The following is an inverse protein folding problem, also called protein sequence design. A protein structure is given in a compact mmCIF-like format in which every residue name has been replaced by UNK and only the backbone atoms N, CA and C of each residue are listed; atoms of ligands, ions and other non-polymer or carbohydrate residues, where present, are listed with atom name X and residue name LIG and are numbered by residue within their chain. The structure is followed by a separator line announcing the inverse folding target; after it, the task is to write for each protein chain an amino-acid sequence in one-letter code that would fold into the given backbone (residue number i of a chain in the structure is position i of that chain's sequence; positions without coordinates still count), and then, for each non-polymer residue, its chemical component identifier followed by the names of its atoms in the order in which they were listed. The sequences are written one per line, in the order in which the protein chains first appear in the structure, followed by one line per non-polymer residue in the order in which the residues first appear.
data_IF_547051506860
#
_entry.id   IF_547051506860
#
_cell.length_a   1.000
_cell.length_b   1.000
_cell.length_c   1.000
_cell.angle_alpha   90.00
_cell.angle_beta   90.00
_cell.angle_gamma   90.00
#
_symmetry.space_group_name_H-M   'P 1'
#
loop_
_entity.id
_entity.type
_entity.pdbx_description
1 polymer ?
#
# COMPACT_ATOMS: atom_id res chain seq x y z
N UNK A 1 -21.03 49.87 74.67
CA UNK A 1 -19.54 49.60 75.57
C UNK A 1 -17.96 49.14 74.66
N UNK A 2 -17.76 50.44 74.34
CA UNK A 2 -16.56 50.96 75.11
C UNK A 2 -15.40 49.87 75.46
N UNK A 3 -14.33 49.93 74.94
CA UNK A 3 -13.33 50.25 75.13
C UNK A 3 -11.76 49.95 74.34
N UNK A 4 -11.28 51.11 74.41
CA UNK A 4 -10.46 52.00 73.33
C UNK A 4 -8.98 52.16 73.63
N UNK A 5 -8.38 51.52 72.75
CA UNK A 5 -6.45 51.93 72.66
C UNK A 5 -5.92 51.81 73.44
N UNK A 6 -4.24 51.57 73.26
CA UNK A 6 -3.34 52.19 72.40
C UNK A 6 -2.60 51.49 71.47
N UNK A 7 -2.19 51.73 70.18
CA UNK A 7 -1.02 52.63 69.62
C UNK A 7 0.13 52.78 70.75
N UNK A 8 1.23 51.65 69.46
CA UNK A 8 2.46 51.82 69.84
C UNK A 8 3.28 52.10 68.62
N UNK A 9 3.58 53.23 68.61
CA UNK A 9 4.31 53.99 67.27
C UNK A 9 5.58 53.46 67.18
N UNK A 10 6.58 52.49 66.13
CA UNK A 10 7.61 52.81 66.40
C UNK A 10 8.05 52.92 64.44
N UNK A 11 8.73 53.81 64.34
CA UNK A 11 9.19 54.02 63.09
C UNK A 11 10.67 53.33 62.92
N UNK A 12 10.85 52.75 62.35
CA UNK A 12 12.32 52.62 61.54
C UNK A 12 12.75 51.71 60.24
N UNK A 13 13.49 52.65 59.53
CA UNK A 13 14.69 51.97 58.38
C UNK A 13 14.22 50.81 57.67
N UNK A 14 13.44 51.10 56.31
CA UNK A 14 14.65 50.81 55.08
C UNK A 14 15.26 49.01 54.76
N UNK A 15 14.82 48.52 54.11
CA UNK A 15 15.26 47.82 53.19
C UNK A 15 14.62 47.73 51.69
N UNK A 16 14.80 48.39 50.97
CA UNK A 16 14.53 48.08 49.70
C UNK A 16 15.04 46.84 49.30
N UNK A 17 14.16 45.50 48.94
CA UNK A 17 14.56 44.15 48.66
C UNK A 17 13.85 44.18 46.83
N UNK A 18 15.10 44.70 46.54
CA UNK A 18 14.91 44.50 44.92
C UNK A 18 14.84 43.32 44.37
N UNK A 19 13.75 43.03 44.32
CA UNK A 19 13.52 41.39 44.47
C UNK A 19 13.42 41.75 42.36
N UNK A 20 14.60 40.97 42.12
CA UNK A 20 14.98 40.62 40.98
C UNK A 20 14.31 39.38 40.34
N UNK A 21 13.40 39.24 40.36
CA UNK A 21 12.71 38.06 39.18
C UNK A 21 13.27 38.08 38.54
N UNK A 22 14.06 37.09 38.35
CA UNK A 22 15.12 36.22 37.50
C UNK A 22 13.80 35.31 36.72
N UNK A 23 12.98 36.16 35.58
CA UNK A 23 11.88 35.35 35.02
C UNK A 23 13.44 34.24 33.98
N UNK A 24 13.05 32.70 34.61
CA UNK A 24 14.12 32.17 33.82
C UNK A 24 12.96 31.93 32.50
N UNK A 25 13.21 32.35 31.05
CA UNK A 25 13.10 31.99 30.40
C UNK A 25 12.92 30.39 30.27
N UNK A 26 11.80 29.49 30.91
CA UNK A 26 11.81 28.41 30.57
C UNK A 26 10.64 28.46 28.96
N UNK A 27 12.11 28.34 27.64
CA UNK A 27 11.83 28.31 25.88
C UNK A 27 10.85 26.98 26.49
N UNK A 28 10.34 26.36 25.73
CA UNK A 28 9.67 25.21 25.71
C UNK A 28 10.42 24.41 25.95
N UNK A 29 10.77 23.26 26.74
CA UNK A 29 11.54 22.23 26.57
C UNK A 29 10.97 21.54 25.86
N UNK A 30 11.16 21.57 24.53
CA UNK A 30 10.53 20.38 23.71
C UNK A 30 11.45 18.72 23.89
N UNK A 31 10.32 18.22 24.41
CA UNK A 31 11.10 16.99 24.67
C UNK A 31 11.57 16.02 24.05
N UNK A 32 13.10 15.95 23.38
CA UNK A 32 14.14 15.85 22.66
C UNK A 32 13.38 14.47 21.84
N UNK A 33 13.12 13.60 21.20
CA UNK A 33 12.32 13.20 20.76
C UNK A 33 13.48 11.52 20.82
N UNK A 34 13.81 10.91 21.09
CA UNK A 34 14.61 9.62 22.02
C UNK A 34 14.18 8.76 20.96
N UNK A 35 15.39 7.74 19.95
CA UNK A 35 14.93 6.37 19.35
C UNK A 35 15.15 5.14 20.49
N UNK A 36 14.37 4.38 20.76
CA UNK A 36 14.15 3.39 21.96
C UNK A 36 14.32 2.40 21.11
N UNK A 37 14.43 1.01 22.21
CA UNK A 37 14.70 -0.10 21.59
C UNK A 37 15.47 -0.60 20.38
N UNK A 38 16.79 0.25 20.99
CA UNK A 38 18.07 0.27 19.78
C UNK A 38 18.51 -1.25 19.07
N UNK A 39 18.72 -2.05 18.23
CA UNK A 39 19.20 -3.09 17.88
C UNK A 39 19.88 -3.10 17.04
N UNK A 40 21.09 -3.72 17.32
CA UNK A 40 22.51 -3.65 16.15
C UNK A 40 22.96 -4.98 16.11
N UNK A 41 23.33 -4.92 14.63
CA UNK A 41 23.71 -6.41 14.33
C UNK A 41 25.00 -5.92 12.96
N UNK A 42 25.98 -6.90 12.41
CA UNK A 42 26.54 -7.25 11.46
C UNK A 42 26.13 -7.34 10.50
N UNK A 43 26.23 -6.75 9.16
CA UNK A 43 25.32 -6.94 7.88
C UNK A 43 26.24 -8.56 6.83
N UNK A 44 25.93 -10.11 7.52
CA UNK A 44 26.71 -10.89 7.38
C UNK A 44 28.04 -11.20 7.61
N UNK A 45 28.69 -11.27 6.77
CA UNK A 45 30.69 -11.51 6.60
C UNK A 45 31.05 -10.13 5.91
N UNK A 46 30.18 -9.10 5.92
CA UNK A 46 30.53 -7.73 5.68
C UNK A 46 30.89 -6.56 6.70
N UNK A 47 31.50 -5.63 5.94
CA UNK A 47 31.64 -4.49 7.05
C UNK A 47 30.59 -3.91 7.26
N UNK A 48 29.17 -4.28 7.21
CA UNK A 48 28.24 -3.15 7.06
C UNK A 48 27.70 -3.10 8.09
N UNK A 49 27.37 -2.97 9.11
CA UNK A 49 26.53 -2.42 10.32
C UNK A 49 25.37 -2.05 9.90
N UNK A 50 24.20 -2.80 11.13
CA UNK A 50 23.12 -2.71 10.65
C UNK A 50 22.53 -1.78 12.32
N UNK A 51 21.54 -0.81 12.44
CA UNK A 51 21.12 -0.25 13.08
C UNK A 51 19.38 -0.42 13.32
N UNK A 52 18.27 -1.15 13.95
CA UNK A 52 17.10 -0.79 14.55
C UNK A 52 16.84 -0.17 15.67
N UNK A 53 15.99 0.77 15.63
CA UNK A 53 15.34 1.62 16.49
C UNK A 53 13.93 1.91 16.57
N UNK A 54 12.85 2.41 17.03
CA UNK A 54 11.69 2.76 17.64
C UNK A 54 11.81 4.26 17.91
N UNK A 55 10.46 5.11 16.99
CA UNK A 55 10.62 6.61 17.52
C UNK A 55 9.09 7.21 17.84
N UNK A 56 8.13 7.53 18.55
CA UNK A 56 7.26 7.72 18.42
C UNK A 56 6.82 9.68 17.84
N UNK A 57 6.59 9.41 16.11
CA UNK A 57 6.14 11.04 15.58
C UNK A 57 4.73 11.18 15.85
N UNK A 58 4.29 12.40 15.83
CA UNK A 58 3.15 13.28 15.46
C UNK A 58 2.74 12.48 14.57
N UNK A 59 1.23 11.68 14.48
CA UNK A 59 0.50 11.06 13.58
C UNK A 59 0.08 11.42 11.99
N UNK A 60 -0.24 13.04 11.83
CA UNK A 60 -0.42 13.55 11.12
C UNK A 60 0.42 14.15 10.08
N UNK A 61 0.94 13.56 8.78
CA UNK A 61 1.50 14.35 7.43
C UNK A 61 2.48 13.28 6.80
N UNK A 62 3.70 13.32 6.32
CA UNK A 62 4.62 12.45 5.76
C UNK A 62 5.81 12.76 6.44
N UNK A 63 6.38 12.10 7.39
CA UNK A 63 7.70 12.22 8.18
C UNK A 63 8.83 11.45 7.01
N UNK A 64 9.97 12.73 6.97
CA UNK A 64 11.22 12.48 5.94
C UNK A 64 12.42 12.35 6.94
N UNK A 65 13.17 11.57 6.91
CA UNK A 65 14.64 11.53 7.83
C UNK A 65 15.40 12.33 7.05
N UNK A 66 16.42 12.95 7.46
CA UNK A 66 17.42 13.51 7.17
C UNK A 66 19.02 13.20 8.19
N UNK A 67 19.76 12.50 7.52
CA UNK A 67 21.08 12.53 8.18
C UNK A 67 21.95 14.06 8.05
N UNK A 68 22.49 14.38 9.31
CA UNK A 68 22.86 15.39 9.32
C UNK A 68 24.44 15.01 8.06
N UNK A 69 24.94 16.38 7.46
CA UNK A 69 25.90 16.20 6.45
C UNK A 69 27.33 15.76 6.72
N UNK A 70 27.73 16.26 8.22
CA UNK A 70 28.91 15.26 8.93
C UNK A 70 29.55 13.92 9.30
N UNK A 71 28.03 13.11 8.85
CA UNK A 71 28.09 11.63 8.88
C UNK A 71 28.56 10.62 8.01
N UNK A 72 29.89 10.86 7.17
CA UNK A 72 30.19 9.98 6.25
C UNK A 72 29.57 7.81 6.53
N UNK A 73 29.80 7.90 7.66
CA UNK A 73 29.48 6.34 7.58
C UNK A 73 28.53 6.00 8.05
N UNK A 74 27.34 7.23 7.67
CA UNK A 74 26.09 6.59 7.68
C UNK A 74 25.54 6.03 5.80
N UNK A 75 25.25 5.28 5.49
CA UNK A 75 24.90 4.39 3.83
C UNK A 75 23.20 4.55 3.84
N UNK A 76 22.51 4.06 4.66
CA UNK A 76 21.13 4.40 4.27
C UNK A 76 20.88 4.91 5.48
N UNK A 77 19.52 5.66 5.59
CA UNK A 77 18.18 5.76 6.54
C UNK A 77 16.98 5.65 6.11
N UNK A 78 16.48 4.51 6.82
CA UNK A 78 14.91 4.67 6.89
C UNK A 78 14.10 4.96 7.70
N UNK A 79 12.59 5.86 7.39
CA UNK A 79 11.72 5.40 8.98
C UNK A 79 10.41 5.13 7.69
N UNK A 80 9.94 3.82 8.70
CA UNK A 80 8.86 2.98 8.28
C UNK A 80 7.78 3.18 9.51
N UNK A 81 6.13 3.40 9.29
CA UNK A 81 5.35 3.25 10.50
C UNK A 81 5.36 1.48 10.67
N UNK A 82 5.12 1.36 11.93
CA UNK A 82 4.57 0.18 12.33
C UNK A 82 3.73 -0.32 12.64
N UNK A 83 2.45 0.51 12.64
CA UNK A 83 1.13 0.56 12.39
C UNK A 83 0.62 0.39 10.93
N UNK A 84 -0.39 -0.10 10.65
CA UNK A 84 -0.94 0.00 9.12
C UNK A 84 -1.23 1.45 9.01
N UNK A 85 -1.00 2.70 8.95
CA UNK A 85 -0.89 3.68 9.42
C UNK A 85 -0.41 4.87 7.88
N UNK A 86 0.04 4.24 7.01
CA UNK A 86 0.50 4.50 5.61
C UNK A 86 -0.55 5.04 4.81
N UNK A 87 -1.55 5.07 5.00
CA UNK A 87 -2.89 5.29 4.96
C UNK A 87 -3.08 6.89 5.24
N UNK A 88 -2.43 7.27 6.35
CA UNK A 88 -2.18 8.72 6.52
C UNK A 88 -1.23 9.74 6.15
N UNK A 89 -0.34 8.76 5.58
CA UNK A 89 1.17 9.25 5.16
C UNK A 89 1.11 9.45 3.65
N UNK A 90 0.24 8.83 3.16
CA UNK A 90 0.13 9.07 1.28
C UNK A 90 -0.15 10.48 1.34
N UNK A 91 -1.05 11.29 2.17
CA UNK A 91 -1.66 12.58 1.89
C UNK A 91 -3.18 12.10 1.83
N UNK A 92 -4.14 12.80 1.39
CA UNK A 92 -5.00 13.19 0.92
C UNK A 92 -5.06 12.49 -0.35
N UNK A 93 -4.68 13.51 -1.09
CA UNK A 93 -4.76 12.85 -2.87
C UNK A 93 -4.34 11.62 -3.46
N UNK A 94 -3.64 11.32 -2.86
CA UNK A 94 -2.32 9.99 -3.03
C UNK A 94 -3.36 8.77 -2.24
N UNK A 95 -4.35 8.64 -1.03
CA UNK A 95 -5.29 7.92 -0.52
C UNK A 95 -6.62 7.37 -1.38
N UNK A 96 -7.50 9.09 -1.61
CA UNK A 96 -7.95 8.95 -3.42
C UNK A 96 -7.77 7.90 -4.40
N UNK A 97 -6.34 8.89 -4.96
CA UNK A 97 -6.28 7.74 -6.25
C UNK A 97 -5.54 6.17 -6.14
N UNK A 98 -5.68 5.97 -4.70
CA UNK A 98 -4.97 4.77 -3.89
C UNK A 98 -6.76 3.88 -4.37
N UNK A 99 -7.58 4.28 -3.47
CA UNK A 99 -8.86 3.96 -2.66
C UNK A 99 -9.67 3.76 -4.82
N UNK A 100 -9.82 4.67 -5.27
CA UNK A 100 -10.18 4.90 -6.98
C UNK A 100 -9.48 3.17 -7.48
N UNK A 101 -8.43 3.45 -7.51
CA UNK A 101 -7.02 2.32 -7.97
C UNK A 101 -7.68 0.64 -7.22
N UNK A 102 -7.92 0.80 -6.13
CA UNK A 102 -8.66 -0.37 -5.48
C UNK A 102 -10.14 -0.45 -6.16
N UNK A 103 -10.65 -0.01 -5.76
CA UNK A 103 -11.82 -0.20 -6.36
C UNK A 103 -12.23 -0.55 -7.39
N UNK A 104 -11.61 -0.34 -8.40
CA UNK A 104 -11.36 -0.39 -10.07
C UNK A 104 -10.54 -1.90 -10.15
N UNK A 105 -9.66 -2.18 -8.94
CA UNK A 105 -9.20 -3.09 -9.42
C UNK A 105 -10.29 -4.79 -9.13
N UNK A 106 -10.64 -4.37 -8.01
CA UNK A 106 -12.03 -5.18 -8.12
C UNK A 106 -13.20 -5.81 -9.10
N UNK A 107 -13.48 -4.79 -10.16
CA UNK A 107 -14.05 -4.39 -11.39
C UNK A 107 -13.54 -5.50 -12.83
N UNK A 108 -12.23 -5.91 -12.85
CA UNK A 108 -11.48 -6.27 -13.38
C UNK A 108 -11.30 -7.81 -12.75
N UNK A 109 -11.63 -7.57 -11.58
CA UNK A 109 -11.28 -9.43 -11.29
C UNK A 109 -12.69 -10.00 -11.39
N UNK A 110 -13.81 -8.89 -11.08
CA UNK A 110 -15.42 -9.52 -10.77
C UNK A 110 -15.60 -9.70 -12.67
N UNK A 111 -15.15 -8.76 -13.82
CA UNK A 111 -15.27 -9.35 -15.25
C UNK A 111 -14.71 -9.96 -16.19
N UNK A 112 -13.43 -10.68 -15.09
CA UNK A 112 -12.74 -11.84 -15.91
C UNK A 112 -13.36 -13.08 -16.10
N UNK A 113 -14.24 -13.50 -15.43
CA UNK A 113 -15.26 -14.71 -14.95
C UNK A 113 -16.54 -14.19 -16.34
N UNK A 114 -16.47 -13.15 -16.86
CA UNK A 114 -17.90 -12.70 -17.62
C UNK A 114 -17.99 -14.00 -18.66
N UNK A 115 -16.88 -13.78 -19.57
CA UNK A 115 -17.08 -14.87 -20.84
C UNK A 115 -16.96 -16.72 -20.60
N UNK A 116 -16.37 -16.94 -19.13
CA UNK A 116 -16.46 -18.13 -18.98
C UNK A 116 -17.71 -18.79 -19.20
N UNK A 117 -18.18 -17.53 -18.02
CA UNK A 117 -20.05 -18.04 -18.02
C UNK A 117 -20.70 -18.00 -18.60
N UNK A 118 -20.89 -16.56 -19.84
CA UNK A 118 -21.52 -16.45 -21.09
C UNK A 118 -21.49 -17.68 -22.00
N UNK A 119 -20.03 -18.52 -22.12
CA UNK A 119 -19.74 -19.52 -22.96
C UNK A 119 -20.31 -20.71 -22.64
N UNK A 120 -20.36 -20.75 -21.34
CA UNK A 120 -20.72 -22.02 -20.37
C UNK A 120 -22.38 -22.10 -20.93
N UNK A 121 -23.56 -20.87 -20.65
CA UNK A 121 -24.66 -20.65 -20.86
C UNK A 121 -25.08 -20.85 -21.95
N UNK A 122 -24.24 -20.37 -23.22
CA UNK A 122 -24.40 -20.41 -24.43
C UNK A 122 -25.03 -22.35 -24.63
N UNK A 123 -24.01 -22.85 -24.10
CA UNK A 123 -23.74 -24.36 -24.18
C UNK A 123 -25.10 -25.04 -23.54
N UNK A 124 -24.93 -24.96 -22.49
CA UNK A 124 -26.28 -25.17 -21.38
C UNK A 124 -27.15 -24.63 -21.71
N UNK A 125 -27.70 -24.35 -22.98
CA UNK A 125 -29.36 -23.74 -23.04
C UNK A 125 -29.75 -22.85 -22.65
N UNK A 126 -28.71 -21.49 -22.15
CA UNK A 126 -29.07 -20.39 -21.63
C UNK A 126 -28.80 -20.31 -20.52
N UNK A 127 -27.98 -21.33 -19.61
CA UNK A 127 -28.42 -21.03 -18.09
C UNK A 127 -27.01 -21.15 -17.85
N UNK A 128 -26.76 -20.54 -16.76
CA UNK A 128 -25.47 -19.78 -16.43
C UNK A 128 -24.57 -21.49 -15.52
N UNK A 129 -23.18 -21.28 -14.79
CA UNK A 129 -22.80 -22.31 -14.40
C UNK A 129 -23.66 -22.15 -12.53
N UNK A 130 -23.81 -23.46 -12.03
CA UNK A 130 -24.36 -23.56 -10.48
C UNK A 130 -22.90 -23.35 -9.85
N UNK A 131 -21.95 -23.11 -10.07
CA UNK A 131 -20.83 -22.33 -9.19
C UNK A 131 -19.32 -22.06 -10.10
N UNK A 132 -18.63 -21.33 -9.37
CA UNK A 132 -16.99 -21.11 -10.09
C UNK A 132 -16.47 -23.15 -10.42
N UNK A 133 -16.81 -23.31 -9.78
CA UNK A 133 -16.07 -24.73 -9.68
C UNK A 133 -16.31 -25.97 -10.92
N UNK A 134 -17.59 -25.39 -11.22
CA UNK A 134 -18.10 -26.32 -12.51
C UNK A 134 -17.42 -25.21 -13.68
N UNK A 135 -17.11 -24.93 -13.70
CA UNK A 135 -16.09 -23.66 -15.00
C UNK A 135 -14.91 -24.62 -14.93
N UNK A 136 -14.04 -25.43 -14.07
CA UNK A 136 -13.53 -26.22 -13.99
C UNK A 136 -13.20 -27.09 -15.12
N UNK A 137 -13.97 -27.84 -15.22
CA UNK A 137 -14.67 -29.32 -15.82
C UNK A 137 -14.16 -28.82 -17.55
N UNK A 138 -14.01 -27.69 -18.28
CA UNK A 138 -13.88 -27.17 -19.21
C UNK A 138 -12.03 -26.55 -18.53
N UNK A 139 -11.21 -27.61 -19.95
CA UNK A 139 -9.81 -26.54 -19.43
C UNK A 139 -9.63 -25.26 -19.99
N UNK A 140 -10.32 -24.93 -21.11
CA UNK A 140 -10.08 -23.38 -21.37
C UNK A 140 -10.46 -22.76 -20.00
N UNK A 141 -11.21 -23.11 -19.08
CA UNK A 141 -11.58 -22.23 -17.73
C UNK A 141 -11.46 -22.65 -16.62
N UNK A 142 -10.49 -23.84 -16.58
CA UNK A 142 -9.61 -24.24 -15.10
C UNK A 142 -9.21 -23.16 -14.09
N UNK A 143 -8.11 -22.66 -15.37
CA UNK A 143 -7.54 -21.09 -14.74
C UNK A 143 -7.88 -20.31 -13.95
N UNK A 144 -9.21 -20.42 -14.74
CA UNK A 144 -10.44 -19.40 -14.20
C UNK A 144 -11.22 -19.72 -12.87
N UNK A 145 -11.39 -20.90 -12.62
CA UNK A 145 -11.45 -21.26 -11.22
C UNK A 145 -10.85 -21.28 -10.33
N UNK A 146 -10.10 -21.61 -10.34
CA UNK A 146 -8.75 -21.19 -9.85
C UNK A 146 -8.04 -19.80 -9.35
N UNK A 147 -8.50 -19.07 -9.56
CA UNK A 147 -7.69 -18.00 -9.43
C UNK A 147 -8.97 -16.74 -8.85
N UNK A 148 -10.25 -16.79 -9.70
CA UNK A 148 -11.56 -15.61 -9.57
C UNK A 148 -11.86 -15.41 -8.27
N UNK A 149 -11.70 -16.76 -7.31
CA UNK A 149 -11.84 -16.68 -6.18
C UNK A 149 -11.12 -16.08 -5.38
N UNK A 150 -9.86 -16.08 -5.57
CA UNK A 150 -8.41 -15.50 -5.06
C UNK A 150 -8.63 -13.78 -4.82
N UNK A 151 -7.90 -13.42 -3.68
CA UNK A 151 -7.37 -11.91 -3.52
C UNK A 151 -6.59 -11.54 -4.94
N UNK A 152 -6.62 -10.71 -5.88
CA UNK A 152 -5.82 -10.06 -7.07
C UNK A 152 -4.73 -9.84 -6.60
N UNK A 153 -3.50 -10.38 -7.14
CA UNK A 153 -2.03 -10.44 -6.97
C UNK A 153 -1.87 -8.89 -6.52
N UNK A 154 -2.34 -8.22 -6.97
CA UNK A 154 -2.58 -6.26 -6.84
C UNK A 154 -3.29 -6.06 -5.24
N UNK A 155 -3.90 -6.81 -4.79
CA UNK A 155 -4.20 -6.60 -3.38
C UNK A 155 -3.26 -6.86 -2.26
N UNK A 156 -1.90 -7.89 -3.09
CA UNK A 156 -0.74 -8.00 -2.02
C UNK A 156 -0.03 -6.53 -2.01
N UNK A 157 -0.09 -5.59 -2.84
CA UNK A 157 0.40 -4.31 -2.76
C UNK A 157 -0.39 -3.80 -1.19
N UNK A 158 -1.38 -4.05 -1.27
CA UNK A 158 -2.01 -3.45 0.15
C UNK A 158 -1.60 -3.98 1.47
N UNK A 159 -0.95 -5.31 1.59
CA UNK A 159 -0.48 -6.11 3.02
C UNK A 159 -0.30 -4.83 3.48
N UNK A 160 1.14 -3.68 3.75
CA UNK A 160 1.53 -2.89 4.36
C UNK A 160 -0.16 -2.02 4.40
N UNK A 161 -1.25 -2.16 4.23
CA UNK A 161 -2.61 -1.41 4.63
C UNK A 161 -2.71 -2.14 5.51
N UNK A 162 -3.43 -3.27 5.11
CA UNK A 162 -4.57 -4.49 6.00
C UNK A 162 -3.88 -5.35 6.87
N UNK A 163 -2.62 -4.92 6.88
CA UNK A 163 -1.88 -5.46 8.15
C UNK A 163 -1.59 -7.03 7.70
N UNK A 164 -0.27 -7.55 8.78
CA UNK A 164 0.35 -9.00 8.29
C UNK A 164 -0.71 -9.82 8.02
N UNK A 165 -2.11 -10.10 8.51
CA UNK A 165 -2.56 -10.83 8.31
C UNK A 165 -3.06 -11.29 7.00
N UNK A 166 -3.17 -12.66 6.68
CA UNK A 166 -3.46 -12.70 4.79
C UNK A 166 -5.18 -12.49 4.98
N UNK A 167 -6.08 -11.26 3.69
CA UNK A 167 -6.98 -11.95 3.46
C UNK A 167 -7.92 -13.10 3.08
N UNK A 168 -8.41 -13.73 4.10
CA UNK A 168 -9.06 -14.66 4.05
C UNK A 168 -10.32 -14.65 3.08
N UNK A 169 -10.85 -15.47 1.68
CA UNK A 169 -11.76 -15.52 1.02
C UNK A 169 -13.02 -15.64 1.34
N UNK A 170 -14.10 -15.55 1.17
CA UNK A 170 -14.29 -15.53 -0.01
C UNK A 170 -14.09 -13.92 -0.74
N UNK A 171 -13.62 -14.00 -2.18
CA UNK A 171 -13.97 -12.67 -1.99
C UNK A 171 -14.96 -11.89 -3.32
N UNK A 172 -15.55 -13.09 -4.22
CA UNK A 172 -16.77 -13.39 -5.07
C UNK A 172 -17.93 -14.15 -4.73
N UNK A 173 -18.88 -13.79 -5.49
CA UNK A 173 -20.04 -14.46 -5.17
C UNK A 173 -20.30 -14.76 -6.73
N UNK A 174 -20.53 -15.74 -7.29
CA UNK A 174 -21.47 -16.22 -8.53
C UNK A 174 -22.82 -16.62 -8.18
N UNK A 175 -24.00 -15.99 -8.69
CA UNK A 175 -25.18 -16.82 -8.88
C UNK A 175 -25.54 -17.77 -9.40
N UNK A 176 -25.86 -19.01 -8.61
CA UNK A 176 -25.76 -20.34 -9.37
C UNK A 176 -26.61 -19.64 -10.76
N UNK A 177 -26.78 -20.73 -11.44
CA UNK A 177 -27.79 -21.08 -12.74
C UNK A 177 -28.80 -19.85 -13.15
N UNK A 178 -28.04 -19.05 -13.47
CA UNK A 178 -28.35 -17.45 -13.83
C UNK A 178 -28.79 -17.57 -15.45
N UNK A 179 -30.27 -17.40 -15.69
CA UNK A 179 -30.61 -17.29 -17.30
C UNK A 179 -29.98 -16.36 -17.93
N UNK A 180 -29.35 -16.51 -19.11
CA UNK A 180 -29.10 -15.26 -19.82
C UNK A 180 -30.09 -15.27 -21.40
N UNK A 181 -30.70 -14.45 -21.38
CA UNK A 181 -31.53 -14.31 -21.95
C UNK A 181 -30.77 -13.90 -23.09
N UNK A 182 -30.60 -14.48 -23.97
CA UNK A 182 -29.66 -13.81 -25.53
C UNK A 182 -30.24 -13.35 -26.69
N UNK A 183 -30.37 -12.60 -27.59
CA UNK A 183 -30.41 -11.61 -28.31
C UNK A 183 -30.85 -13.16 -29.18
N UNK A 184 -31.76 -12.67 -30.68
CA UNK A 184 -32.14 -13.56 -31.64
C UNK A 184 -30.70 -13.16 -32.11
N UNK A 185 -29.84 -13.60 -33.03
CA UNK A 185 -28.54 -13.47 -34.13
C UNK A 185 -29.16 -12.50 -35.23
N UNK A 186 -28.62 -11.42 -35.26
CA UNK A 186 -29.15 -10.77 -36.52
C UNK A 186 -29.24 -11.83 -38.05
N UNK A 187 -30.26 -11.86 -38.62
CA UNK A 187 -30.26 -12.57 -39.85
C UNK A 187 -29.32 -12.54 -41.09
N UNK A 188 -28.83 -13.58 -41.33
CA UNK A 188 -27.35 -13.52 -42.42
C UNK A 188 -28.09 -12.23 -43.66
N UNK A 189 -26.93 -11.27 -43.52
CA UNK A 189 -27.18 -10.51 -44.73
C UNK A 189 -27.00 -11.23 -46.04
N UNK A 190 -27.71 -11.36 -46.79
CA UNK A 190 -27.69 -12.28 -47.86
C UNK A 190 -26.76 -11.83 -49.02
N UNK A 191 -25.10 -11.37 -49.05
CA UNK A 191 -23.98 -10.89 -49.71
C UNK A 191 -23.01 -11.98 -49.20
N UNK A 192 -22.79 -12.83 -48.17
CA UNK A 192 -21.47 -13.22 -47.62
C UNK A 192 -21.75 -14.86 -48.10
N UNK A 193 -23.00 -15.63 -48.03
CA UNK A 193 -22.65 -17.39 -48.32
C UNK A 193 -22.27 -17.68 -49.90
N UNK A 194 -22.43 -16.92 -50.57
CA UNK A 194 -21.38 -17.18 -52.05
C UNK A 194 -20.13 -17.32 -52.09
N UNK A 195 -19.31 -16.80 -51.02
CA UNK A 195 -18.14 -16.58 -51.24
C UNK A 195 -17.30 -17.67 -50.13
N UNK A 196 -18.22 -18.31 -49.11
CA UNK A 196 -17.38 -19.05 -47.99
C UNK A 196 -17.72 -21.08 -48.93
N UNK A 197 -18.97 -21.35 -49.77
CA UNK A 197 -18.97 -22.43 -50.39
C UNK A 197 -17.83 -22.86 -51.45
N UNK A 198 -17.19 -21.32 -52.11
CA UNK A 198 -16.34 -22.15 -52.65
C UNK A 198 -14.29 -22.83 -51.71
N UNK A 199 -14.81 -22.88 -50.38
CA UNK A 199 -13.41 -23.36 -49.95
C UNK A 199 -13.42 -24.43 -48.93
N UNK A 200 -14.65 -25.31 -48.85
CA UNK A 200 -14.83 -26.36 -48.13
C UNK A 200 -14.06 -26.15 -46.85
N UNK A 201 -13.90 -24.92 -45.99
CA UNK A 201 -14.17 -24.45 -44.94
C UNK A 201 -15.15 -23.83 -44.29
N UNK A 202 -15.88 -24.98 -42.90
CA UNK A 202 -17.15 -24.70 -42.24
C UNK A 202 -16.80 -23.77 -41.44
N UNK A 203 -16.61 -22.68 -42.13
CA UNK A 203 -16.34 -21.26 -41.09
C UNK A 203 -18.12 -20.13 -40.68
N UNK A 204 -18.41 -21.31 -39.64
CA UNK A 204 -19.49 -21.32 -38.71
C UNK A 204 -18.43 -19.81 -37.94
N UNK A 205 -18.40 -18.81 -38.30
CA UNK A 205 -18.22 -17.96 -37.32
C UNK A 205 -19.26 -17.78 -36.21
N UNK A 206 -18.70 -18.29 -34.67
CA UNK A 206 -19.67 -17.96 -34.01
C UNK A 206 -19.98 -17.07 -33.02
N UNK A 207 -21.21 -16.60 -33.70
CA UNK A 207 -21.70 -15.08 -33.57
C UNK A 207 -21.56 -15.06 -32.39
N UNK A 208 -20.93 -14.36 -31.96
CA UNK A 208 -20.73 -13.77 -30.16
C UNK A 208 -22.64 -13.17 -29.94
N UNK A 209 -22.88 -14.45 -29.06
CA UNK A 209 -24.32 -13.76 -28.48
C UNK A 209 -24.43 -12.64 -26.98
N UNK A 210 -25.35 -12.14 -27.28
CA UNK A 210 -24.83 -10.94 -26.14
C UNK A 210 -26.47 -10.67 -25.64
N UNK A 211 -26.84 -10.74 -24.30
CA UNK A 211 -27.78 -10.80 -23.57
C UNK A 211 -27.84 -8.90 -23.86
N UNK A 212 -29.31 -8.45 -24.10
CA UNK A 212 -29.57 -7.33 -23.75
C UNK A 212 -30.23 -6.61 -22.75
N UNK A 213 -29.88 -5.29 -22.73
CA UNK A 213 -29.60 -4.31 -21.06
C UNK A 213 -30.78 -4.53 -20.19
N UNK A 214 -32.20 -4.61 -21.29
CA UNK A 214 -33.55 -4.68 -20.51
C UNK A 214 -33.58 -5.99 -19.68
N UNK A 215 -32.74 -7.46 -20.29
CA UNK A 215 -33.43 -8.63 -19.86
C UNK A 215 -31.73 -8.63 -19.20
N UNK A 216 -31.39 -8.26 -18.73
CA UNK A 216 -30.09 -8.33 -17.67
C UNK A 216 -30.43 -8.50 -16.34
N UNK A 217 -29.66 -9.92 -15.73
CA UNK A 217 -29.85 -10.50 -14.66
C UNK A 217 -28.31 -10.00 -14.07
N UNK A 218 -28.44 -10.51 -12.51
CA UNK A 218 -27.38 -10.28 -11.56
C UNK A 218 -26.57 -11.76 -11.99
N UNK A 219 -25.54 -11.67 -12.62
CA UNK A 219 -24.58 -12.81 -12.74
C UNK A 219 -23.82 -13.12 -11.15
N UNK A 220 -22.30 -11.97 -11.06
CA UNK A 220 -21.72 -12.33 -9.69
C UNK A 220 -21.86 -10.82 -8.92
N UNK A 221 -20.96 -11.00 -7.91
CA UNK A 221 -20.79 -9.58 -7.24
C UNK A 221 -19.80 -10.01 -5.87
N UNK A 222 -19.26 -8.76 -5.84
CA UNK A 222 -18.00 -8.70 -4.56
C UNK A 222 -18.82 -8.80 -3.69
N UNK A 223 -18.00 -9.50 -2.71
CA UNK A 223 -18.13 -9.94 -1.16
C UNK A 223 -17.37 -9.18 -0.38
N UNK A 224 -15.97 -8.61 -0.90
CA UNK A 224 -14.96 -7.69 -0.22
C UNK A 224 -14.70 -6.42 -0.61
N UNK A 225 -15.87 -5.63 -1.30
CA UNK A 225 -15.53 -4.26 -1.36
C UNK A 225 -14.07 -3.85 0.01
N UNK A 226 -13.49 -2.67 -1.08
CA UNK A 226 -12.35 -2.51 -1.00
C UNK A 226 -12.56 -1.62 0.23
N UNK A 227 -13.48 -0.40 0.20
CA UNK A 227 -14.06 0.42 1.47
C UNK A 227 -14.96 -0.34 1.93
N UNK A 228 -15.91 0.56 2.72
CA UNK A 228 -17.05 0.53 3.75
C UNK A 228 -17.99 1.72 2.72
N UNK A 229 -17.83 1.64 2.05
CA UNK A 229 -18.90 2.79 1.20
C UNK A 229 -20.36 2.57 0.86
N UNK A 230 -20.93 1.66 1.43
CA UNK A 230 -22.21 0.47 1.38
C UNK A 230 -22.38 0.31 -0.24
N UNK A 231 -21.20 0.31 -1.33
CA UNK A 231 -21.28 -0.18 -2.31
C UNK A 231 -20.37 -1.33 -2.87
N UNK A 232 -20.89 -1.86 -3.56
CA UNK A 232 -20.10 -2.96 -4.66
C UNK A 232 -20.13 -3.24 -5.78
N UNK A 233 -19.37 -3.98 -6.55
CA UNK A 233 -19.42 -4.37 -7.66
C UNK A 233 -20.44 -4.93 -7.87
N UNK A 234 -21.41 -5.39 -8.88
CA UNK A 234 -22.19 -6.04 -9.42
C UNK A 234 -21.83 -6.05 -11.23
N UNK A 235 -21.95 -8.01 -11.34
CA UNK A 235 -21.48 -8.22 -12.79
C UNK A 235 -22.55 -8.78 -13.34
N UNK A 236 -23.67 -8.51 -14.23
CA UNK A 236 -24.49 -8.64 -15.12
C UNK A 236 -24.31 -9.75 -16.12
N UNK A 237 -25.50 -10.52 -16.83
CA UNK A 237 -25.35 -11.18 -18.28
C UNK A 237 -24.95 -10.22 -19.35
N UNK A 238 -25.54 -9.42 -19.27
CA UNK A 238 -25.01 -8.28 -20.45
C UNK A 238 -23.15 -8.36 -20.47
N UNK A 239 -22.49 -8.50 -19.70
CA UNK A 239 -21.18 -8.30 -19.23
C UNK A 239 -20.55 -6.95 -19.08
N UNK A 240 -21.79 -5.91 -18.78
CA UNK A 240 -21.59 -5.10 -18.09
C UNK A 240 -21.22 -4.98 -16.68
N UNK A 241 -20.65 -4.16 -15.59
CA UNK A 241 -19.95 -4.65 -14.45
C UNK A 241 -20.17 -3.02 -13.74
N UNK A 242 -20.98 -2.73 -12.70
CA UNK A 242 -21.46 -1.78 -12.16
C UNK A 242 -21.20 -1.28 -10.71
N UNK A 243 -20.69 -0.45 -10.42
CA UNK A 243 -20.65 0.14 -8.61
C UNK A 243 -21.81 0.50 -8.17
N UNK A 244 -22.68 -0.35 -7.54
CA UNK A 244 -23.91 0.16 -7.17
C UNK A 244 -24.03 -0.43 -5.77
N UNK A 245 -25.05 0.30 -4.98
CA UNK A 245 -25.23 0.76 -3.74
C UNK A 245 -25.41 -1.03 -3.20
N UNK A 246 -25.22 -1.62 -1.90
CA UNK A 246 -25.35 -2.94 -1.65
C UNK A 246 -27.00 -3.09 -1.10
N UNK A 247 -27.45 -4.71 -2.02
CA UNK A 247 -28.90 -4.56 -2.26
C UNK A 247 -28.94 -5.88 -0.91
N UNK A 248 -29.68 -4.92 0.20
CA UNK A 248 -29.51 -6.18 1.28
C UNK A 248 -30.16 -7.32 0.98
N UNK A 249 -31.63 -7.55 0.27
CA UNK A 249 -32.44 -8.23 -0.35
C UNK A 249 -32.10 -9.47 -0.97
N UNK A 250 -30.75 -8.86 -2.38
CA UNK A 250 -29.68 -9.90 -2.99
C UNK A 250 -29.27 -10.78 -2.09
N UNK A 251 -28.15 -10.10 -1.29
CA UNK A 251 -27.56 -10.36 -0.08
C UNK A 251 -28.12 -11.31 0.86
N UNK A 252 -29.52 -11.17 1.59
CA UNK A 252 -30.07 -12.28 2.32
C UNK A 252 -30.71 -13.22 1.33
N UNK A 253 -30.90 -13.30 -0.33
CA UNK A 253 -31.37 -14.10 -0.48
C UNK A 253 -30.30 -15.04 -1.15
N UNK A 254 -29.07 -14.40 -1.45
CA UNK A 254 -28.14 -15.44 -1.37
C UNK A 254 -27.39 -15.82 -0.45
N UNK A 255 -27.79 -15.78 0.75
CA UNK A 255 -27.31 -16.21 2.30
C UNK A 255 -25.93 -16.11 2.75
N UNK A 256 -25.40 -14.70 2.03
CA UNK A 256 -23.94 -14.11 1.45
C UNK A 256 -23.60 -12.94 3.15
N UNK A 257 -22.66 -12.37 3.07
CA UNK A 257 -21.75 -11.58 3.86
C UNK A 257 -21.00 -10.44 3.78
N UNK A 258 -21.31 -9.11 3.07
CA UNK A 258 -20.64 -8.53 2.34
C UNK A 258 -19.16 -8.16 3.93
N UNK A 259 -18.16 -8.15 3.35
CA UNK A 259 -17.05 -7.66 4.44
C UNK A 259 -15.74 -6.92 3.88
N UNK A 260 -15.99 -5.68 4.13
CA UNK A 260 -15.45 -4.92 3.29
C UNK A 260 -13.97 -5.14 4.05
N UNK A 261 -12.94 -4.71 3.14
CA UNK A 261 -10.94 -4.94 3.39
C UNK A 261 -11.17 -3.71 4.74
N UNK A 262 -11.13 -2.44 4.30
CA UNK A 262 -11.21 -1.02 5.13
C UNK A 262 -12.53 -0.58 6.02
N UNK A 263 -12.60 -1.15 7.11
CA UNK A 263 -13.70 -0.24 7.80
C UNK A 263 -13.44 0.29 8.39
N UNK A 264 -14.62 1.51 8.23
CA UNK A 264 -14.48 2.44 8.78
C UNK A 264 -14.29 2.91 10.24
N UNK A 265 -14.58 2.10 11.10
CA UNK A 265 -14.37 2.30 12.45
C UNK A 265 -13.36 2.40 12.98
N UNK A 266 -12.60 1.11 11.98
CA UNK A 266 -10.78 0.98 12.63
C UNK A 266 -9.93 2.40 11.87
N UNK A 267 -10.57 2.88 10.74
CA UNK A 267 -9.47 4.18 10.24
C UNK A 267 -10.15 5.18 11.43
N UNK A 268 -11.72 5.61 12.45
CA UNK A 268 -11.57 6.22 12.87
C UNK A 268 -11.31 6.36 14.33
N UNK A 269 -10.98 4.84 14.64
CA UNK A 269 -10.04 5.08 16.19
C UNK A 269 -8.51 5.47 15.79
N UNK A 270 -8.02 4.76 14.70
CA UNK A 270 -6.75 5.02 14.24
C UNK A 270 -7.05 6.50 13.96
N UNK A 271 -7.60 7.52 13.37
CA UNK A 271 -7.93 9.23 13.48
C UNK A 271 -7.77 9.72 14.09
N UNK A 272 -7.92 9.19 15.84
CA UNK A 272 -7.92 10.11 16.96
C UNK A 272 -6.35 9.94 17.51
N UNK A 273 -5.92 8.67 17.12
CA UNK A 273 -4.56 9.03 17.78
C UNK A 273 -3.28 10.09 17.21
N UNK A 274 -3.01 10.58 18.51
CA UNK A 274 -2.01 11.84 18.39
C UNK A 274 -0.65 11.60 17.83
N UNK A 275 0.02 10.58 18.34
CA UNK A 275 1.39 9.72 17.39
C UNK A 275 1.47 8.46 16.90
N UNK A 276 2.19 8.31 16.66
CA UNK A 276 2.40 6.59 16.03
C UNK A 276 3.85 6.40 16.17
N UNK A 277 3.83 5.52 16.30
CA UNK A 277 5.35 4.51 16.24
C UNK A 277 5.88 4.24 15.05
N UNK A 278 7.03 4.60 14.50
CA UNK A 278 7.82 4.56 13.51
C UNK A 278 8.97 3.47 13.95
N UNK A 279 9.80 2.57 12.86
CA UNK A 279 10.60 1.55 13.25
C UNK A 279 12.14 3.02 12.22
N UNK A 280 12.84 3.48 13.14
CA UNK A 280 13.96 3.60 12.29
C UNK A 280 14.93 2.71 11.88
N UNK A 281 15.48 2.23 10.76
CA UNK A 281 16.51 1.62 9.73
C UNK A 281 17.91 2.00 9.91
N UNK A 282 19.17 1.96 9.93
CA UNK A 282 19.87 2.54 9.42
C UNK A 282 21.27 1.87 9.39
N UNK A 283 22.18 1.90 8.38
CA UNK A 283 23.39 1.03 7.31
C UNK A 283 24.38 1.76 7.55
N UNK A 284 25.39 1.37 8.45
CA UNK A 284 26.38 2.02 8.11
C UNK A 284 27.55 1.01 7.75
N UNK A 285 28.89 1.55 7.46
CA UNK A 285 30.21 0.86 6.82
C UNK A 285 30.96 0.62 8.19
N UNK A 286 30.71 1.21 9.25
CA UNK A 286 31.48 0.83 10.73
C UNK A 286 30.42 1.53 11.39
N UNK A 287 30.71 0.59 12.61
CA UNK A 287 30.07 0.85 14.35
C UNK A 287 29.99 2.37 14.66
N UNK A 288 28.66 3.04 14.94
CA UNK A 288 28.79 3.98 15.25
C UNK A 288 29.32 4.64 16.63
N UNK A 289 30.26 5.04 16.92
CA UNK A 289 30.61 5.31 18.47
C UNK A 289 30.01 6.67 19.27
N UNK A 290 29.53 7.33 18.17
CA UNK A 290 28.77 8.56 18.80
C UNK A 290 27.20 8.22 18.37
N UNK A 291 26.53 9.15 20.16
CA UNK A 291 24.58 9.39 19.58
C UNK A 291 24.67 10.38 17.97
N UNK A 292 23.77 9.68 17.70
CA UNK A 292 23.05 11.01 15.81
C UNK A 292 22.66 12.01 16.60
N UNK A 293 22.13 12.85 16.51
CA UNK A 293 21.19 13.96 16.05
C UNK A 293 20.61 14.02 15.11
N UNK A 294 19.78 13.29 14.24
CA UNK A 294 18.63 13.01 13.09
C UNK A 294 17.44 14.16 13.37
N UNK A 295 16.95 14.66 11.72
CA UNK A 295 16.47 15.73 11.64
C UNK A 295 15.48 14.77 11.04
N UNK A 296 13.94 14.94 11.90
CA UNK A 296 12.79 14.37 10.30
C UNK A 296 11.93 15.68 10.31
N UNK A 297 11.80 15.72 9.09
CA UNK A 297 10.89 16.93 8.31
C UNK A 297 9.87 16.25 8.16
N UNK A 298 8.64 16.99 8.34
CA UNK A 298 6.97 16.69 7.86
C UNK A 298 6.81 17.95 6.49
N UNK A 299 6.51 17.41 5.53
CA UNK A 299 6.38 18.13 4.30
C UNK A 299 5.08 18.55 4.47
N UNK A 300 3.87 18.00 4.63
CA UNK A 300 2.39 18.46 4.64
C UNK A 300 2.20 19.19 5.85
N UNK A 301 3.11 19.05 6.96
CA UNK A 301 2.69 20.16 8.28
C UNK A 301 3.67 21.48 8.22
N UNK A 302 4.39 21.17 7.53
CA UNK A 302 5.85 22.21 7.38
C UNK A 302 6.66 22.12 8.86
N UNK A 303 6.55 21.40 9.47
CA UNK A 303 7.22 20.95 10.74
C UNK A 303 9.08 20.57 10.60
N UNK A 304 9.69 20.63 11.39
CA UNK A 304 10.55 19.69 11.68
C UNK A 304 10.62 19.40 13.29
N UNK A 305 11.16 18.19 13.56
CA UNK A 305 11.66 17.85 14.51
C UNK A 305 13.23 17.15 14.65
N UNK A 306 13.79 17.34 15.62
CA UNK A 306 14.99 16.83 15.91
C UNK A 306 15.15 15.45 17.06
N UNK A 307 15.66 14.44 16.46
CA UNK A 307 15.53 13.06 17.25
C UNK A 307 16.91 12.29 17.36
N UNK A 308 17.22 12.60 18.76
CA UNK A 308 18.19 12.26 19.23
C UNK A 308 18.30 10.02 19.58
N UNK A 309 19.06 9.61 18.62
CA UNK A 309 19.22 7.81 18.84
C UNK A 309 20.91 7.92 19.42
N UNK A 310 20.71 7.18 20.53
CA UNK A 310 21.87 6.66 21.15
C UNK A 310 22.14 5.17 20.52
N UNK A 311 23.42 5.02 19.41
CA UNK A 311 23.30 3.90 19.66
C UNK A 311 24.49 3.02 19.94
N UNK A 312 25.07 3.28 21.21
CA UNK A 312 26.19 2.92 21.80
C UNK A 312 25.79 1.84 22.80
N UNK A 313 24.46 1.77 23.15
CA UNK A 313 23.84 0.70 24.09
C UNK A 313 23.02 -0.03 23.60
N UNK A 314 23.19 -0.31 22.29
CA UNK A 314 22.45 -0.89 21.17
C UNK A 314 22.43 -2.87 21.55
N UNK A 315 21.28 -3.18 21.69
CA UNK A 315 21.22 -4.70 22.02
C UNK A 315 21.89 -5.17 20.86
N UNK A 316 22.81 -6.09 21.15
CA UNK A 316 23.12 -7.11 20.02
C UNK A 316 22.30 -8.49 19.32
N UNK A 317 21.61 -8.03 18.30
CA UNK A 317 21.05 -9.12 17.67
C UNK A 317 21.60 -9.78 16.43
N UNK A 318 21.07 -11.01 15.98
CA UNK A 318 21.65 -11.82 14.79
C UNK A 318 21.81 -11.04 13.16
N UNK A 319 21.99 -10.79 12.43
CA UNK A 319 22.01 -10.60 10.56
C UNK A 319 20.63 -11.28 10.47
N UNK A 320 20.24 -12.47 11.06
CA UNK A 320 18.84 -13.23 10.10
C UNK A 320 18.14 -12.35 11.06
N UNK A 321 17.63 -11.71 12.32
CA UNK A 321 16.48 -11.30 12.51
C UNK A 321 16.69 -9.47 11.93
N UNK A 322 17.89 -9.29 11.77
CA UNK A 322 17.58 -7.91 11.07
C UNK A 322 17.43 -7.86 9.71
N UNK A 323 17.61 -8.87 8.83
CA UNK A 323 17.88 -9.28 7.39
C UNK A 323 16.61 -8.77 6.68
N UNK A 324 15.35 -9.23 7.33
CA UNK A 324 13.85 -8.83 6.92
C UNK A 324 13.46 -7.65 6.99
N UNK A 325 13.65 -6.68 8.24
CA UNK A 325 13.99 -5.43 8.81
C UNK A 325 14.14 -4.79 7.35
N UNK A 326 15.48 -4.65 7.09
CA UNK A 326 16.66 -3.92 6.26
C UNK A 326 15.77 -3.95 4.63
N UNK A 327 15.39 -5.13 4.36
CA UNK A 327 14.64 -5.97 3.24
C UNK A 327 13.14 -4.32 3.14
N UNK A 328 12.66 -4.75 4.30
CA UNK A 328 11.13 -4.07 4.17
C UNK A 328 11.75 -2.96 4.40
N UNK A 329 12.41 -2.33 4.85
CA UNK A 329 12.74 -0.84 4.67
C UNK A 329 13.45 -0.35 3.46
N UNK A 330 14.16 -1.20 2.63
CA UNK A 330 14.47 -0.69 1.41
C UNK A 330 13.05 -0.87 0.25
N UNK A 331 12.11 -1.96 0.57
CA UNK A 331 11.50 -2.00 -0.20
C UNK A 331 10.06 -0.75 0.11
N UNK A 332 10.02 -0.24 1.15
CA UNK A 332 9.67 0.67 1.42
C UNK A 332 9.90 2.18 1.12
N UNK A 333 11.17 2.32 1.02
CA UNK A 333 11.89 3.72 0.53
C UNK A 333 11.83 3.63 -0.95
N UNK A 334 12.10 2.52 -1.70
CA UNK A 334 11.67 2.26 -2.79
C UNK A 334 10.57 2.33 -3.76
N UNK A 335 9.11 1.94 -2.97
CA UNK A 335 7.69 1.59 -3.51
C UNK A 335 7.64 2.81 -4.06
N UNK A 336 7.88 4.16 -3.90
CA UNK A 336 7.03 5.29 -4.71
C UNK A 336 7.31 5.08 -6.67
N UNK A 337 8.85 4.91 -6.86
CA UNK A 337 9.33 4.28 -7.69
C UNK A 337 8.76 3.11 -8.81
N UNK A 338 8.59 2.28 -7.91
CA UNK A 338 8.05 1.22 -8.21
C UNK A 338 6.56 1.25 -8.71
N UNK A 339 5.97 2.35 -8.52
CA UNK A 339 4.72 2.71 -8.13
C UNK A 339 4.66 3.78 -10.01
N UNK A 340 5.59 4.20 -9.72
CA UNK A 340 5.76 5.47 -11.07
C UNK A 340 6.07 5.05 -12.06
N UNK A 341 7.28 3.80 -12.24
CA UNK A 341 7.98 3.08 -13.54
C UNK A 341 7.80 1.96 -13.49
N UNK A 342 7.47 1.05 -14.89
CA UNK A 342 7.58 0.08 -15.29
C UNK A 342 8.58 -0.84 -14.82
N UNK A 343 9.69 -0.62 -14.33
CA UNK A 343 11.03 -1.24 -14.12
C UNK A 343 11.15 -2.00 -13.79
N UNK A 344 11.76 -2.81 -14.54
CA UNK A 344 11.53 -4.68 -14.61
C UNK A 344 12.80 -4.89 -13.05
N UNK A 345 13.43 -4.30 -13.40
CA UNK A 345 14.82 -4.31 -12.38
C UNK A 345 14.20 -4.23 -10.90
N UNK A 346 13.47 -3.04 -10.63
CA UNK A 346 12.68 -2.88 -9.34
C UNK A 346 12.14 -4.01 -8.95
N UNK A 347 11.29 -4.23 -10.01
CA UNK A 347 10.53 -5.35 -9.24
C UNK A 347 11.47 -6.97 -9.11
N UNK A 348 12.17 -6.98 -9.95
CA UNK A 348 13.03 -8.75 -9.52
C UNK A 348 13.62 -8.07 -8.33
N UNK A 349 14.17 -6.77 -7.71
CA UNK A 349 14.75 -6.53 -6.40
C UNK A 349 13.48 -6.31 -5.27
N UNK A 350 12.17 -6.21 -5.29
CA UNK A 350 11.19 -6.53 -4.39
C UNK A 350 11.26 -7.85 -4.56
N UNK A 351 11.45 -8.80 -5.67
CA UNK A 351 11.15 -10.37 -5.26
C UNK A 351 12.02 -10.95 -4.81
N UNK A 352 13.22 -10.69 -4.66
CA UNK A 352 14.18 -11.37 -4.41
C UNK A 352 14.71 -11.64 -2.77
N UNK A 353 13.96 -10.49 -1.46
CA UNK A 353 13.60 -11.13 -0.23
C UNK A 353 12.75 -12.26 0.01
N UNK A 354 12.37 -13.00 -1.02
CA UNK A 354 11.58 -14.01 -0.87
C UNK A 354 12.15 -15.12 -0.94
N UNK A 355 12.60 -16.47 -0.13
CA UNK A 355 12.90 -17.79 -0.47
C UNK A 355 12.86 -18.03 -2.01
N UNK A 356 13.57 -18.60 -2.98
CA UNK A 356 13.50 -18.54 -4.46
C UNK A 356 13.15 -19.98 -4.02
N UNK A 357 11.54 -20.20 -4.48
CA UNK A 357 11.10 -21.26 -5.19
C UNK A 357 12.16 -21.73 -6.42
N UNK A 358 12.80 -22.66 -5.82
CA UNK A 358 13.80 -23.22 -7.08
C UNK A 358 13.01 -23.56 -8.48
N UNK A 359 13.26 -23.00 -9.39
CA UNK A 359 12.59 -22.75 -10.40
C UNK A 359 13.51 -23.97 -11.19
N UNK A 360 12.45 -24.98 -11.97
CA UNK A 360 13.59 -26.36 -12.63
C UNK A 360 14.69 -25.81 -13.78
N UNK A 361 14.57 -24.68 -14.18
CA UNK A 361 15.28 -24.10 -15.23
C UNK A 361 16.22 -23.17 -15.40
N UNK A 362 17.40 -23.80 -15.36
CA UNK A 362 19.19 -22.66 -15.16
C UNK A 362 19.09 -21.87 -16.35
N UNK A 363 17.90 -21.58 -17.63
CA UNK A 363 18.77 -21.05 -18.56
C UNK A 363 17.86 -19.17 -18.44
N UNK A 364 17.59 -19.17 -17.39
CA UNK A 364 16.99 -17.66 -17.16
C UNK A 364 17.56 -17.21 -16.61
N UNK A 365 18.87 -17.24 -16.03
CA UNK A 365 19.68 -15.95 -14.71
C UNK A 365 20.27 -15.29 -15.81
N UNK A 366 19.70 -14.27 -15.58
CA UNK A 366 19.78 -12.86 -15.76
C UNK A 366 21.25 -12.81 -15.13
N UNK A 367 22.53 -12.63 -15.69
CA UNK A 367 23.66 -12.24 -14.35
C UNK A 367 23.99 -10.92 -13.86
N UNK A 368 24.41 -10.86 -12.66
CA UNK A 368 24.60 -10.23 -11.74
C UNK A 368 25.66 -8.88 -12.62
N UNK A 369 25.93 -8.98 -13.48
CA UNK A 369 26.26 -8.28 -14.50
C UNK A 369 25.77 -6.73 -15.14
N UNK A 370 24.69 -7.76 -15.52
CA UNK A 370 23.62 -6.91 -15.79
C UNK A 370 22.28 -5.60 -15.04
N UNK A 371 23.33 -6.06 -13.78
CA UNK A 371 22.14 -5.62 -12.26
C UNK A 371 23.18 -3.87 -11.99
N UNK A 372 24.80 -4.24 -12.33
CA UNK A 372 25.73 -3.62 -11.89
C UNK A 372 25.78 -2.18 -12.81
N UNK A 373 25.43 -2.30 -14.35
CA UNK A 373 25.01 -1.13 -15.56
C UNK A 373 24.37 -0.71 -15.41
N UNK A 374 23.05 -0.24 -14.36
CA UNK A 374 21.97 0.07 -14.11
C UNK A 374 21.94 1.33 -12.95
N UNK A 375 22.78 1.41 -12.44
CA UNK A 375 23.51 2.29 -11.26
C UNK A 375 24.51 3.14 -11.44
N UNK A 376 25.05 2.72 -12.57
CA UNK A 376 25.82 3.91 -13.32
C UNK A 376 25.07 4.21 -14.11
N UNK A 377 23.88 4.00 -14.77
CA UNK A 377 23.13 4.78 -15.52
C UNK A 377 22.01 5.65 -14.74
N UNK A 378 21.56 5.47 -13.52
CA UNK A 378 20.83 5.97 -12.34
C UNK A 378 21.81 7.65 -12.04
N UNK A 379 23.08 6.87 -11.90
CA UNK A 379 23.66 8.00 -10.91
C UNK A 379 24.48 9.10 -12.04
N UNK A 380 24.68 8.52 -13.96
CA UNK A 380 24.81 9.64 -14.66
C UNK A 380 23.48 10.26 -14.99
N UNK A 381 22.06 9.89 -14.93
CA UNK A 381 20.83 10.51 -15.29
C UNK A 381 21.00 11.63 -13.60
N UNK A 382 21.20 11.25 -12.55
CA UNK A 382 20.96 11.88 -11.75
C UNK A 382 22.05 13.08 -11.83
N UNK A 383 23.01 13.00 -11.82
CA UNK A 383 24.11 14.04 -12.43
C UNK A 383 23.72 15.37 -13.47
N UNK A 384 22.93 14.58 -14.46
CA UNK A 384 22.53 15.34 -15.46
C UNK A 384 21.44 16.13 -15.05
N UNK A 385 20.49 15.63 -14.33
CA UNK A 385 19.30 16.28 -13.64
C UNK A 385 19.77 17.66 -12.87
N UNK A 386 20.93 17.27 -12.12
CA UNK A 386 21.50 18.35 -11.19
C UNK A 386 22.43 19.52 -11.70
N UNK A 387 23.22 18.71 -12.72
CA UNK A 387 23.92 19.91 -13.65
C UNK A 387 22.98 20.66 -14.33
N UNK A 388 21.46 20.30 -14.49
CA UNK A 388 20.42 21.15 -15.47
C UNK A 388 20.18 22.06 -14.57
N UNK A 389 19.85 21.56 -13.32
CA UNK A 389 18.98 22.85 -12.03
C UNK A 389 20.42 23.61 -11.92
N UNK A 390 21.76 23.35 -11.90
CA UNK A 390 22.61 24.38 -11.74
C UNK A 390 22.74 25.33 -12.72
N UNK A 391 22.71 24.57 -13.87
CA UNK A 391 22.95 26.13 -15.13
C UNK A 391 21.28 26.76 -15.31
N UNK A 392 20.25 26.29 -14.96
CA UNK A 392 19.24 26.98 -15.15
C UNK A 392 19.58 28.39 -13.62
N UNK A 393 20.17 28.20 -12.50
CA UNK A 393 19.89 28.91 -11.74
C UNK A 393 21.65 30.34 -12.19
N UNK A 394 22.22 29.74 -13.08
CA UNK A 394 23.36 30.87 -13.29
C UNK A 394 22.82 31.75 -14.51
N UNK A 395 21.75 31.49 -14.83
CA UNK A 395 21.17 32.54 -16.74
C UNK A 395 20.24 33.17 -15.87
N UNK A 396 20.07 33.14 -14.57
CA UNK A 396 18.85 34.02 -13.95
C UNK A 396 19.18 35.51 -13.44
#
# INVERSE_FOLDING_TARGET
MFCSLPLARNRRLGFFACLIATSALAGPVWAQLQVTATVHGRMGDGPLHVYRGTVSLPADGLWNMRVPADTDAIRELYLLPTQPSLLRHLGKRMYAAWEEQAIQNSRWQLQGGFEACRQYAQEQGGVGPKSIAALADDKRWKYLADRWDKPHWRLNQFKGLVGDQPLKGPFLHLIPEVRFQFAKPPAPHGHGEQAAERQGRPHQAKVRKVVPKEKRAVLAFELRPFIDDGKHWVLYTDGQCERVAIDPELIQAQQVKIRPVFNSQQNQLALERPSLEYRLVLVASQPLADPLALQASNQVLGKTLEISWDTRDAAEGSYADLRQTITDARKFGWRPYLLAGSGGVLNVWDQSGRASRRAPDPRRNLTMFAILGGRAAIEETLQLQDLTVTDARKGA
#
